data_IF_764576443672
#
_entry.id   IF_764576443672
#
_cell.length_a   1.000
_cell.length_b   1.000
_cell.length_c   1.000
_cell.angle_alpha   90.00
_cell.angle_beta   90.00
_cell.angle_gamma   90.00
#
_symmetry.space_group_name_H-M   'P 1'
#
loop_
_entity.id
_entity.type
_entity.pdbx_description
1 polymer ?
#
# COMPACT_ATOMS: atom_id res chain seq x y z
N UNK A 1 13.23 -43.02 27.89
CA UNK A 1 12.45 -42.82 26.97
C UNK A 1 11.30 -41.74 26.80
N UNK A 2 11.33 -41.09 25.44
CA UNK A 2 10.07 -40.29 25.08
C UNK A 2 10.08 -39.02 25.44
N UNK A 3 10.47 -37.81 24.25
CA UNK A 3 9.66 -37.36 23.52
C UNK A 3 9.97 -35.69 24.34
N UNK A 4 11.01 -34.56 23.82
CA UNK A 4 10.48 -33.07 24.08
C UNK A 4 10.00 -32.92 22.88
N UNK A 5 8.50 -32.00 23.12
CA UNK A 5 7.43 -31.98 22.21
C UNK A 5 8.38 -30.36 21.41
N UNK A 6 8.16 -30.37 20.12
CA UNK A 6 8.36 -29.59 19.36
C UNK A 6 7.02 -29.05 19.05
N UNK A 7 7.34 -27.59 19.46
CA UNK A 7 6.48 -26.77 19.01
C UNK A 7 6.95 -26.04 18.28
N UNK A 8 6.64 -26.07 17.33
CA UNK A 8 6.28 -25.19 15.95
C UNK A 8 5.11 -24.24 15.96
N UNK A 9 5.13 -23.15 16.45
CA UNK A 9 4.24 -22.60 16.17
C UNK A 9 4.53 -21.76 14.68
N UNK A 10 3.33 -22.50 13.50
CA UNK A 10 3.51 -21.51 12.38
C UNK A 10 2.16 -20.71 12.94
N UNK A 11 2.34 -19.47 12.91
CA UNK A 11 1.04 -18.22 12.80
C UNK A 11 1.16 -18.29 11.35
N UNK A 12 0.18 -19.15 10.69
CA UNK A 12 -0.22 -18.46 9.51
C UNK A 12 -1.20 -16.76 10.28
N UNK A 13 -0.88 -15.60 9.14
CA UNK A 13 -1.63 -14.43 9.85
C UNK A 13 -3.27 -14.53 8.85
N UNK A 14 -4.28 -15.23 10.04
CA UNK A 14 -5.42 -15.06 9.51
C UNK A 14 -6.11 -13.14 10.21
N UNK A 15 -5.44 -12.09 9.44
CA UNK A 15 -6.01 -11.02 9.69
C UNK A 15 -7.06 -10.59 8.63
N UNK A 16 -8.06 -11.08 8.40
CA UNK A 16 -9.16 -10.38 7.88
C UNK A 16 -9.76 -9.27 8.73
N UNK A 17 -9.37 -8.32 8.73
CA UNK A 17 -9.80 -6.91 9.27
C UNK A 17 -9.85 -6.09 8.51
N UNK A 18 -11.16 -6.32 7.19
CA UNK A 18 -11.93 -4.99 6.38
C UNK A 18 -12.32 -3.96 7.50
N UNK A 19 -11.63 -3.05 8.00
CA UNK A 19 -12.08 -2.02 8.99
C UNK A 19 -12.64 -1.13 8.12
N UNK A 20 -13.88 -1.02 8.46
CA UNK A 20 -14.80 0.12 7.39
C UNK A 20 -15.24 0.97 8.65
N UNK A 21 -14.42 2.66 7.76
CA UNK A 21 -15.31 3.67 8.81
C UNK A 21 -14.65 4.44 7.91
N UNK A 22 -15.35 5.60 7.03
CA UNK A 22 -14.80 6.60 6.40
C UNK A 22 -13.52 6.59 5.06
N UNK A 23 -14.69 6.90 3.68
CA UNK A 23 -13.98 6.35 2.89
C UNK A 23 -13.52 4.96 2.69
N UNK A 24 -14.40 4.07 1.74
CA UNK A 24 -13.57 2.20 2.02
C UNK A 24 -12.40 2.40 1.02
N UNK A 25 -11.57 1.54 2.18
CA UNK A 25 -10.24 1.37 1.92
C UNK A 25 -10.35 -0.27 1.48
N UNK A 26 -9.54 -0.42 0.24
CA UNK A 26 -9.51 -1.85 -0.07
C UNK A 26 -8.32 -2.41 0.79
N UNK A 27 -7.62 -2.40 1.06
CA UNK A 27 -6.70 -2.84 2.15
C UNK A 27 -5.56 -1.15 2.79
N UNK A 28 -5.29 -2.18 4.17
CA UNK A 28 -4.25 -1.05 4.73
C UNK A 28 -3.14 -2.15 5.34
N UNK A 29 -1.97 -1.39 5.28
CA UNK A 29 -0.61 -1.72 5.42
C UNK A 29 0.10 -0.90 6.77
N UNK A 30 0.47 -1.57 7.55
CA UNK A 30 0.63 -1.10 9.19
C UNK A 30 2.17 -0.86 8.99
N UNK A 31 2.96 0.05 9.22
CA UNK A 31 4.44 0.40 9.63
C UNK A 31 4.48 0.95 11.29
N UNK A 32 5.92 0.10 11.40
CA UNK A 32 6.02 0.49 13.10
C UNK A 32 7.34 1.67 12.35
N UNK A 33 7.03 2.84 11.70
CA UNK A 33 7.74 3.93 11.42
C UNK A 33 6.97 5.19 11.81
N UNK A 34 7.10 6.54 11.68
CA UNK A 34 6.74 7.98 11.53
C UNK A 34 6.42 7.80 9.98
N UNK A 35 4.69 8.52 9.81
CA UNK A 35 4.97 8.79 8.55
C UNK A 35 6.07 9.62 7.61
N UNK A 36 7.57 10.21 8.30
CA UNK A 36 7.93 11.03 7.67
C UNK A 36 9.31 9.89 7.10
N UNK A 37 9.03 9.20 8.29
CA UNK A 37 10.51 8.05 7.62
C UNK A 37 9.76 7.41 6.53
N UNK A 38 8.29 6.59 6.50
CA UNK A 38 7.81 6.03 5.66
C UNK A 38 7.44 6.60 4.17
N UNK A 39 7.18 7.69 4.47
CA UNK A 39 7.26 8.74 3.03
C UNK A 39 8.58 9.07 2.56
N UNK A 40 9.31 9.13 3.14
CA UNK A 40 11.05 9.08 3.05
C UNK A 40 11.12 7.95 1.74
N UNK A 41 11.07 6.78 2.65
CA UNK A 41 11.21 5.48 1.77
C UNK A 41 10.26 5.08 0.56
N UNK A 42 8.79 5.78 0.34
CA UNK A 42 7.89 5.63 -0.36
C UNK A 42 8.63 6.18 -1.62
N UNK A 43 9.10 7.55 -1.18
CA UNK A 43 9.77 8.44 -1.98
C UNK A 43 11.44 7.92 -2.71
N UNK A 44 12.08 7.38 -2.24
CA UNK A 44 12.98 6.76 -2.33
C UNK A 44 12.78 5.14 -3.39
N UNK A 45 11.62 4.65 -3.21
CA UNK A 45 11.14 3.26 -3.95
C UNK A 45 10.90 4.01 -5.35
N UNK A 46 9.98 4.98 -5.44
CA UNK A 46 9.56 5.11 -6.81
C UNK A 46 11.02 5.83 -7.42
N UNK A 47 11.70 6.84 -6.88
CA UNK A 47 12.79 7.45 -7.48
C UNK A 47 13.36 6.16 -8.03
N UNK A 48 14.18 5.10 -7.44
CA UNK A 48 15.23 4.24 -7.92
C UNK A 48 14.27 2.57 -8.68
N UNK A 49 13.12 3.05 -8.75
CA UNK A 49 12.33 1.38 -9.34
C UNK A 49 11.56 2.21 -11.23
N UNK A 50 12.08 1.78 -11.37
CA UNK A 50 11.65 2.30 -13.10
C UNK A 50 10.43 1.64 -13.55
N UNK A 51 9.91 0.72 -12.86
CA UNK A 51 8.99 -0.30 -12.81
C UNK A 51 7.56 0.52 -12.30
N UNK A 52 7.86 1.42 -11.34
CA UNK A 52 6.83 2.49 -10.22
C UNK A 52 7.09 3.54 -10.81
N UNK A 53 6.23 4.50 -11.24
CA UNK A 53 5.92 5.68 -11.51
C UNK A 53 4.69 6.50 -11.29
N UNK A 54 4.86 7.68 -10.08
CA UNK A 54 3.59 8.77 -9.42
C UNK A 54 3.12 9.22 -10.42
N UNK A 55 2.12 9.23 -10.31
CA UNK A 55 1.25 10.42 -11.01
C UNK A 55 1.64 11.93 -10.55
N UNK A 56 2.28 12.30 -11.34
CA UNK A 56 2.52 13.97 -11.11
C UNK A 56 1.52 15.14 -11.38
N UNK A 57 0.68 14.72 -11.72
CA UNK A 57 -0.57 15.89 -12.44
C UNK A 57 -1.43 16.15 -10.97
N UNK A 58 -1.20 17.02 -10.29
CA UNK A 58 -2.56 17.17 -9.66
C UNK A 58 -4.01 17.89 -10.55
N UNK A 59 -4.32 16.72 -10.70
CA UNK A 59 -5.52 16.82 -11.29
C UNK A 59 -6.62 17.33 -10.14
N UNK A 60 -7.70 17.95 -10.58
CA UNK A 60 -9.38 18.47 -10.02
C UNK A 60 -9.68 17.99 -8.71
N UNK A 61 -9.77 16.27 -9.48
CA UNK A 61 -10.26 15.02 -8.09
C UNK A 61 -8.89 14.72 -7.52
N UNK A 62 -8.80 15.99 -6.49
CA UNK A 62 -8.13 15.48 -4.85
C UNK A 62 -7.10 14.11 -4.68
N UNK A 63 -6.94 13.32 -5.03
CA UNK A 63 -6.11 12.33 -5.11
C UNK A 63 -4.39 12.05 -5.24
N UNK A 64 -3.68 13.51 -5.34
CA UNK A 64 -2.44 13.61 -5.40
C UNK A 64 -2.12 15.34 -4.73
N UNK A 65 -2.22 15.33 -3.68
CA UNK A 65 -2.60 16.52 -2.90
C UNK A 65 -1.15 16.87 -2.28
N UNK A 66 -0.04 15.92 -2.60
CA UNK A 66 1.42 15.94 -1.93
C UNK A 66 1.56 16.00 -0.80
N UNK A 67 0.77 15.56 -0.10
CA UNK A 67 0.78 15.25 1.52
C UNK A 67 0.11 13.38 2.09
N UNK A 68 -1.26 14.22 1.55
CA UNK A 68 -2.15 12.57 2.21
C UNK A 68 -2.30 11.44 1.34
N UNK A 69 -2.52 12.18 0.13
CA UNK A 69 -3.15 10.80 -1.23
C UNK A 69 -1.81 10.95 -2.38
N UNK A 70 -1.57 10.26 -2.36
CA UNK A 70 -0.91 9.87 -3.93
C UNK A 70 -0.85 9.05 -4.91
N UNK A 71 -0.99 9.03 -6.22
CA UNK A 71 -1.05 8.12 -6.89
C UNK A 71 0.20 7.21 -7.43
N UNK A 72 0.01 5.86 -7.68
CA UNK A 72 1.70 5.34 -8.63
C UNK A 72 0.74 4.47 -9.97
N UNK A 73 1.55 4.11 -10.66
CA UNK A 73 1.56 3.11 -11.67
C UNK A 73 2.27 2.21 -11.70
N UNK A 74 2.18 0.63 -11.15
CA UNK A 74 3.33 -0.42 -11.87
C UNK A 74 3.38 -0.86 -12.84
N UNK A 75 3.91 -1.06 -13.53
CA UNK A 75 4.84 -1.30 -14.63
C UNK A 75 4.97 -2.62 -14.67
N UNK A 76 5.02 -3.64 -15.08
CA UNK A 76 5.77 -5.40 -15.46
C UNK A 76 5.11 -6.30 -16.70
N UNK A 77 5.77 -6.42 -17.52
CA UNK A 77 5.01 -7.42 -18.70
C UNK A 77 3.91 -7.27 -19.32
N UNK A 78 3.53 -5.41 -19.83
CA UNK A 78 2.81 -5.78 -20.31
C UNK A 78 1.12 -5.06 -19.38
N UNK A 79 1.29 -5.33 -18.26
CA UNK A 79 0.64 -4.75 -17.68
C UNK A 79 0.82 -3.71 -16.78
N UNK A 80 -0.54 -2.84 -16.96
CA UNK A 80 -0.28 -0.99 -15.63
C UNK A 80 -1.31 -1.24 -14.97
N UNK A 81 -0.87 -1.37 -13.38
CA UNK A 81 -2.19 -1.43 -12.56
C UNK A 81 -1.86 0.16 -11.91
N UNK A 82 -2.94 0.64 -11.75
CA UNK A 82 -2.90 2.10 -11.07
C UNK A 82 -3.39 2.22 -9.61
N UNK A 83 -2.72 2.33 -8.59
CA UNK A 83 -3.47 2.49 -6.85
C UNK A 83 -3.22 4.02 -6.60
N UNK A 84 -4.66 4.38 -6.12
CA UNK A 84 -4.63 5.31 -5.13
C UNK A 84 -4.47 4.51 -3.84
N UNK A 85 -3.28 5.85 -3.03
CA UNK A 85 -2.86 5.44 -1.88
C UNK A 85 -2.72 6.59 -0.74
N UNK A 86 -3.06 6.22 0.06
CA UNK A 86 -3.94 7.49 1.52
C UNK A 86 -2.28 7.16 2.29
N UNK A 87 -1.86 8.12 3.16
CA UNK A 87 -1.00 8.04 4.64
C UNK A 87 -2.39 8.10 5.88
N UNK A 88 -2.43 7.30 6.70
CA UNK A 88 -3.14 6.91 7.49
C UNK A 88 -2.75 8.33 8.65
N UNK A 89 -3.95 9.17 8.93
CA UNK A 89 -4.11 10.10 9.96
C UNK A 89 -3.96 11.67 9.28
N UNK A 90 -4.27 12.93 9.60
CA UNK A 90 -3.79 14.03 9.53
C UNK A 90 -2.39 14.21 9.85
N UNK A 91 -2.32 15.72 9.54
CA UNK A 91 -1.29 16.65 10.53
C UNK A 91 -0.49 16.39 11.60
N UNK A 92 -1.64 16.43 12.71
CA UNK A 92 -1.33 16.18 13.53
C UNK A 92 -0.98 14.69 14.11
N UNK A 93 -1.50 13.57 13.75
CA UNK A 93 -1.04 12.37 13.76
C UNK A 93 0.14 12.61 12.89
N UNK A 94 0.55 12.49 11.87
CA UNK A 94 1.89 13.03 11.33
C UNK A 94 2.78 13.01 12.44
N UNK A 95 2.72 13.71 12.92
CA UNK A 95 3.94 14.59 13.89
C UNK A 95 4.05 14.10 15.27
N UNK A 96 3.25 13.27 15.47
CA UNK A 96 3.29 12.60 17.06
C UNK A 96 3.43 11.09 17.00
N UNK A 97 2.27 10.36 16.38
CA UNK A 97 3.45 9.31 16.31
C UNK A 97 4.43 8.42 15.72
N UNK A 98 4.73 6.83 16.49
CA UNK A 98 5.63 6.00 16.14
C UNK A 98 5.58 5.36 15.17
N UNK A 99 4.11 5.36 15.14
CA UNK A 99 3.66 4.04 13.41
C UNK A 99 2.89 5.23 12.68
N UNK A 100 2.77 4.64 11.66
CA UNK A 100 2.26 4.85 10.19
C UNK A 100 1.23 3.87 9.80
N UNK A 101 -0.02 4.45 8.66
CA UNK A 101 -0.15 2.94 7.56
C UNK A 101 -0.25 3.64 6.08
N UNK A 102 -0.08 2.97 5.02
CA UNK A 102 -1.15 3.14 3.91
C UNK A 102 -2.12 2.63 3.69
N UNK A 103 -2.90 3.19 3.27
CA UNK A 103 -4.45 2.62 2.64
C UNK A 103 -4.38 2.27 0.89
N UNK A 104 -5.26 1.65 0.65
CA UNK A 104 -4.95 1.61 -1.11
C UNK A 104 -6.79 2.12 -1.28
N UNK A 105 -6.87 2.90 -1.57
CA UNK A 105 -8.25 3.79 -1.73
C UNK A 105 -8.50 3.08 -3.23
N UNK A 106 -8.02 3.17 -3.83
CA UNK A 106 -8.73 2.55 -5.30
C UNK A 106 -7.09 1.79 -5.95
N UNK A 107 -7.84 0.89 -6.46
CA UNK A 107 -7.04 -0.16 -7.94
C UNK A 107 -7.72 0.01 -8.81
N UNK A 108 -6.81 0.02 -10.25
CA UNK A 108 -7.71 -0.51 -11.61
C UNK A 108 -6.17 -1.43 -12.12
N UNK A 109 -6.84 -2.00 -12.75
CA UNK A 109 -6.11 -2.52 -13.91
C UNK A 109 -6.70 -2.65 -15.45
N UNK A 110 -5.19 -1.90 -15.99
CA UNK A 110 -4.93 -1.51 -17.19
C UNK A 110 -5.95 -0.44 -17.85
N UNK A 111 -6.48 0.12 -16.85
CA UNK A 111 -7.60 1.55 -16.48
C UNK A 111 -8.92 1.21 -16.59
N UNK A 112 -8.69 -0.32 -15.92
CA UNK A 112 -10.47 -1.11 -15.93
C UNK A 112 -10.82 -1.00 -13.89
N UNK A 113 -11.49 -0.61 -13.28
CA UNK A 113 -11.67 -0.90 -11.90
C UNK A 113 -12.24 1.14 -11.22
N UNK A 114 -12.26 1.14 -10.03
CA UNK A 114 -12.26 1.86 -9.32
C UNK A 114 -13.56 1.37 -8.00
N UNK A 115 -13.53 2.07 -7.16
CA UNK A 115 -14.55 1.84 -6.07
C UNK A 115 -15.35 2.30 -6.04
N UNK A 116 -16.43 3.23 -7.29
CA UNK A 116 -17.40 3.24 -7.75
C UNK A 116 -18.41 2.10 -8.02
N UNK A 117 -19.39 2.13 -8.05
CA UNK A 117 -20.43 1.01 -7.81
C UNK A 117 -20.72 0.72 -9.63
N UNK A 118 -19.97 1.36 -10.82
CA UNK A 118 -20.16 1.33 -11.97
C UNK A 118 -19.39 0.07 -12.71
N UNK A 119 -18.27 0.49 -11.56
CA UNK A 119 -16.82 -0.38 -12.47
C UNK A 119 -16.38 -1.75 -11.37
N UNK A 120 -17.25 -2.57 -10.92
CA UNK A 120 -16.93 -3.81 -10.33
C UNK A 120 -15.84 -4.79 -10.84
N UNK A 121 -14.86 -4.64 -9.82
CA UNK A 121 -13.96 -5.96 -10.26
C UNK A 121 -14.75 -6.74 -9.32
N UNK A 122 -14.78 -8.04 -10.04
CA UNK A 122 -14.78 -9.65 -9.24
C UNK A 122 -13.45 -9.51 -7.83
N UNK A 123 -14.16 -10.67 -6.91
CA UNK A 123 -13.09 -10.77 -6.21
C UNK A 123 -11.63 -11.39 -6.35
N UNK A 124 -11.80 -12.18 -7.57
CA UNK A 124 -10.05 -12.97 -7.82
C UNK A 124 -9.40 -11.52 -8.69
N UNK A 125 -9.99 -10.54 -9.45
CA UNK A 125 -9.28 -9.20 -9.92
C UNK A 125 -8.38 -8.94 -8.51
N UNK A 126 -9.80 -8.54 -7.61
CA UNK A 126 -9.02 -7.96 -6.55
C UNK A 126 -7.90 -8.37 -6.05
N UNK A 127 -8.08 -9.21 -5.37
CA UNK A 127 -6.97 -10.57 -5.22
C UNK A 127 -5.72 -10.63 -6.05
N UNK A 128 -5.56 -10.42 -7.33
CA UNK A 128 -5.05 -10.17 -8.20
C UNK A 128 -3.85 -8.98 -8.43
N UNK A 129 -4.87 -7.87 -8.44
CA UNK A 129 -4.44 -6.42 -7.91
C UNK A 129 -3.75 -6.37 -6.48
N UNK A 130 -4.03 -6.97 -5.12
CA UNK A 130 -3.45 -7.14 -4.54
C UNK A 130 -1.74 -7.46 -4.38
N UNK A 131 -2.02 -8.90 -4.76
CA UNK A 131 -0.88 -9.85 -4.90
C UNK A 131 0.19 -9.05 -5.70
N UNK A 132 -0.01 -8.33 -6.42
CA UNK A 132 0.61 -7.67 -7.40
C UNK A 132 1.11 -6.37 -6.72
N UNK A 133 0.71 -5.80 -6.38
CA UNK A 133 0.66 -4.79 -5.00
C UNK A 133 1.63 -5.01 -4.27
N UNK A 134 1.24 -6.34 -3.41
CA UNK A 134 2.54 -6.57 -2.44
C UNK A 134 3.65 -6.87 -3.35
N UNK A 135 3.59 -7.80 -4.04
CA UNK A 135 4.96 -7.81 -4.45
C UNK A 135 5.88 -7.08 -5.31
N UNK A 136 5.76 -5.84 -5.97
CA UNK A 136 5.99 -5.20 -6.24
C UNK A 136 5.78 -3.54 -5.70
N UNK A 137 5.50 -3.55 -4.32
CA UNK A 137 5.40 -2.32 -3.70
C UNK A 137 5.71 -2.77 -2.14
N UNK A 138 4.83 -3.17 -2.04
CA UNK A 138 5.02 -3.44 -0.13
C UNK A 138 6.48 -4.21 0.26
N UNK A 139 6.58 -5.27 -0.66
CA UNK A 139 8.15 -5.89 -0.31
C UNK A 139 9.15 -5.35 -0.41
N UNK A 140 9.17 -4.35 -1.65
CA UNK A 140 10.23 -3.69 -1.82
C UNK A 140 10.17 -2.77 -0.54
N UNK A 141 9.17 -1.89 -0.62
CA UNK A 141 9.26 -0.68 0.52
C UNK A 141 10.19 -1.29 2.05
N UNK A 142 9.86 -2.33 2.22
CA UNK A 142 9.75 -2.79 3.34
C UNK A 142 11.75 -3.23 3.39
N UNK A 143 12.30 -3.50 2.21
CA UNK A 143 13.76 -3.27 2.21
C UNK A 143 14.30 -1.73 1.99
N UNK A 144 13.29 -0.74 1.55
CA UNK A 144 13.71 0.48 1.50
C UNK A 144 13.92 1.07 2.83
N UNK A 145 12.65 1.14 4.07
CA UNK A 145 12.72 1.10 5.38
C UNK A 145 13.74 0.82 6.22
N UNK A 146 14.02 -0.62 6.05
CA UNK A 146 15.11 -1.49 6.49
C UNK A 146 16.61 -0.81 5.99
N UNK A 147 16.85 -0.03 4.96
CA UNK A 147 18.08 0.96 4.81
C UNK A 147 18.22 2.64 5.18
N UNK A 148 16.95 3.17 5.38
CA UNK A 148 16.89 4.04 6.38
C UNK A 148 16.91 4.47 7.91
N UNK A 149 16.43 3.43 8.17
CA UNK A 149 17.40 3.44 9.39
C UNK A 149 18.39 3.05 10.11
N UNK A 150 19.33 3.07 9.49
CA UNK A 150 20.63 2.44 9.31
C UNK A 150 21.27 4.44 9.56
#
# INVERSE_FOLDING_TARGET
MKYIFLFLTASILASCNISAGTHGSFKQYDFKVSKTILEKAVNALIENNPNIMRDSLKTLDNYNDGTTYFTIKIASSGINNEYVVRYYGDEKDWNSERSSAIFICYAYHNNYGGTSETDKLTNAEKKDLLIYFEANFIEKLHKELALSQK
#
